data_IF_913157836387
#
_entry.id   IF_913157836387
#
_cell.length_a   1.000
_cell.length_b   1.000
_cell.length_c   1.000
_cell.angle_alpha   90.00
_cell.angle_beta   90.00
_cell.angle_gamma   90.00
#
_symmetry.space_group_name_H-M   'P 1'
#
loop_
_entity.id
_entity.type
_entity.pdbx_description
1 polymer ?
#
# COMPACT_ATOMS: atom_id res chain seq x y z
N UNK A 1 9.20 -18.86 5.53
CA UNK A 1 9.77 -18.12 6.86
C UNK A 1 9.70 -16.94 6.30
N UNK A 2 8.70 -15.99 7.27
CA UNK A 2 8.78 -14.60 6.39
C UNK A 2 9.72 -13.58 7.49
N UNK A 3 10.63 -13.14 6.47
CA UNK A 3 11.97 -12.54 6.75
C UNK A 3 10.97 -10.87 6.95
N UNK A 4 11.13 -10.81 8.16
CA UNK A 4 11.20 -9.27 9.07
C UNK A 4 11.84 -8.15 8.18
N UNK A 5 11.06 -7.18 7.47
CA UNK A 5 11.99 -5.91 6.66
C UNK A 5 12.78 -5.15 7.61
N UNK A 6 13.08 -5.13 8.90
CA UNK A 6 14.16 -5.04 9.45
C UNK A 6 15.57 -5.75 9.30
N UNK A 7 15.43 -7.19 9.29
CA UNK A 7 16.04 -7.85 9.17
C UNK A 7 17.19 -8.01 8.14
N UNK A 8 16.99 -7.27 7.50
CA UNK A 8 18.03 -6.76 6.26
C UNK A 8 18.58 -5.58 6.46
N UNK A 9 18.31 -5.26 7.54
CA UNK A 9 19.34 -3.99 8.55
C UNK A 9 20.44 -4.27 8.89
N UNK A 10 21.77 -4.15 8.50
CA UNK A 10 22.94 -4.82 9.10
C UNK A 10 23.88 -3.64 9.48
N UNK A 11 23.21 -2.04 8.99
CA UNK A 11 24.22 -1.22 9.54
C UNK A 11 23.19 -0.06 10.03
N UNK A 12 23.36 0.88 10.67
CA UNK A 12 22.95 1.81 11.45
C UNK A 12 22.54 2.47 9.99
N UNK A 13 20.94 3.41 10.00
CA UNK A 13 21.23 4.44 8.84
C UNK A 13 21.34 6.02 9.16
N UNK A 14 21.43 6.04 10.41
CA UNK A 14 22.09 7.09 10.53
C UNK A 14 23.73 7.48 10.80
N UNK A 15 24.85 6.12 11.19
CA UNK A 15 25.86 6.77 11.46
C UNK A 15 26.95 5.86 11.05
N UNK A 16 25.98 4.47 10.22
CA UNK A 16 26.75 3.46 9.47
C UNK A 16 27.32 2.52 10.34
N UNK A 17 27.43 2.63 11.76
CA UNK A 17 27.63 1.52 12.83
C UNK A 17 27.02 0.29 12.43
N UNK A 18 27.80 -0.90 12.59
CA UNK A 18 27.58 -2.47 12.87
C UNK A 18 27.07 -2.74 13.89
N UNK A 19 25.87 -3.72 14.11
CA UNK A 19 25.56 -4.47 15.28
C UNK A 19 24.27 -3.67 16.33
N UNK A 20 23.56 -3.39 15.17
CA UNK A 20 22.36 -2.91 15.09
C UNK A 20 21.77 -3.67 16.37
N UNK A 21 20.88 -3.78 17.22
CA UNK A 21 19.80 -4.20 18.18
C UNK A 21 18.48 -4.53 17.91
N UNK A 22 17.67 -5.40 17.63
CA UNK A 22 16.25 -5.73 17.26
C UNK A 22 15.52 -5.91 18.71
N UNK A 23 14.77 -5.00 18.50
CA UNK A 23 13.82 -4.66 19.52
C UNK A 23 12.40 -4.73 19.40
N UNK A 24 12.21 -6.07 20.25
CA UNK A 24 10.36 -6.80 20.01
C UNK A 24 10.17 -7.09 18.49
N UNK A 25 11.07 -7.34 17.53
CA UNK A 25 10.53 -7.89 16.69
C UNK A 25 10.12 -6.13 15.62
N UNK A 26 10.30 -5.00 15.93
CA UNK A 26 9.28 -4.09 15.73
C UNK A 26 10.01 -2.97 15.55
N UNK A 27 11.06 -2.79 15.77
CA UNK A 27 12.25 -2.16 16.14
C UNK A 27 14.12 -1.85 15.88
N UNK A 28 14.52 -1.55 15.52
CA UNK A 28 16.50 -1.01 15.68
C UNK A 28 16.74 -0.32 16.28
N UNK A 29 17.64 -0.64 17.69
CA UNK A 29 18.26 0.03 17.74
C UNK A 29 19.70 0.38 17.71
N UNK A 30 20.51 1.59 17.95
CA UNK A 30 21.86 1.57 17.41
C UNK A 30 22.73 1.91 18.47
N UNK A 31 22.96 1.52 19.44
CA UNK A 31 24.04 1.52 20.62
C UNK A 31 24.99 2.65 20.53
N UNK A 32 25.73 2.83 19.03
CA UNK A 32 26.31 3.66 18.91
C UNK A 32 26.07 5.54 18.90
N UNK A 33 24.44 5.86 18.35
CA UNK A 33 24.28 7.06 18.08
C UNK A 33 22.75 6.83 18.98
N UNK A 34 22.31 6.09 19.20
CA UNK A 34 21.10 6.15 20.14
C UNK A 34 20.01 5.92 19.08
N UNK A 35 19.83 5.83 18.10
CA UNK A 35 18.92 5.97 17.21
C UNK A 35 17.94 4.91 17.27
N UNK A 36 17.09 4.76 17.58
CA UNK A 36 15.58 3.83 17.87
C UNK A 36 14.75 4.28 16.34
N UNK A 37 14.55 2.84 15.34
CA UNK A 37 14.09 3.64 14.31
C UNK A 37 12.80 2.23 14.20
N UNK A 38 11.79 2.47 14.18
CA UNK A 38 10.31 1.51 14.46
C UNK A 38 10.19 1.20 12.59
N UNK A 39 9.89 0.00 13.25
CA UNK A 39 9.28 -0.21 11.66
C UNK A 39 7.71 -0.08 11.39
N UNK A 40 6.98 0.57 10.74
CA UNK A 40 5.63 1.05 10.50
C UNK A 40 4.39 0.49 9.34
N UNK A 41 3.55 0.21 9.91
CA UNK A 41 3.08 -0.32 8.86
C UNK A 41 2.39 0.64 7.16
N UNK A 42 2.88 0.37 6.00
CA UNK A 42 2.39 0.95 4.98
C UNK A 42 0.68 1.16 4.92
N UNK A 43 0.36 2.32 4.68
CA UNK A 43 -1.17 2.04 4.47
C UNK A 43 -1.10 2.13 2.93
N UNK A 44 -2.39 1.15 2.50
CA UNK A 44 -2.71 1.12 0.85
C UNK A 44 -4.06 0.97 1.27
N UNK A 45 -4.64 1.22 0.00
CA UNK A 45 -6.15 2.09 -0.72
C UNK A 45 -6.86 0.62 -1.75
N UNK A 46 -7.81 0.11 -1.40
CA UNK A 46 -8.20 -0.59 -2.75
C UNK A 46 -9.80 0.01 -2.99
N UNK A 47 -10.24 -0.26 -4.11
CA UNK A 47 -11.41 0.24 -4.47
C UNK A 47 -12.47 -0.19 -4.66
N UNK A 48 -13.36 -0.81 -4.17
CA UNK A 48 -14.71 -1.53 -4.83
C UNK A 48 -15.62 -0.60 -5.61
N UNK A 49 -15.75 -0.59 -6.76
CA UNK A 49 -16.50 0.14 -7.58
C UNK A 49 -17.30 -0.94 -8.61
N UNK A 50 -18.77 -0.58 -8.57
CA UNK A 50 -19.81 -1.05 -8.58
C UNK A 50 -20.55 -0.50 -10.08
N UNK A 51 -20.82 -0.54 -10.89
CA UNK A 51 -21.76 -0.68 -11.80
C UNK A 51 -23.49 -0.53 -11.39
N UNK A 52 -24.37 -0.18 -12.38
CA UNK A 52 -25.59 -0.82 -11.79
C UNK A 52 -26.24 -1.85 -12.04
N UNK A 53 -25.27 -2.68 -12.48
CA UNK A 53 -25.66 -3.93 -13.12
C UNK A 53 -25.01 -4.83 -11.95
N UNK A 54 -24.37 -4.31 -11.23
CA UNK A 54 -23.24 -5.07 -9.83
C UNK A 54 -22.11 -5.70 -10.35
N UNK A 55 -21.33 -5.13 -11.81
CA UNK A 55 -20.09 -5.61 -12.44
C UNK A 55 -19.19 -5.15 -11.28
N UNK A 56 -17.93 -5.40 -10.98
CA UNK A 56 -16.98 -4.64 -10.07
C UNK A 56 -15.63 -4.69 -11.52
N UNK A 57 -15.41 -2.57 -11.37
CA UNK A 57 -14.70 -2.66 -11.67
C UNK A 57 -12.93 -2.82 -11.59
N UNK A 58 -12.33 -4.02 -12.13
CA UNK A 58 -11.04 -4.17 -12.15
C UNK A 58 -10.13 -3.70 -13.17
N UNK A 59 -8.51 -3.70 -12.61
CA UNK A 59 -7.93 -3.23 -13.58
C UNK A 59 -6.51 -4.77 -13.58
N UNK A 60 -5.90 -4.39 -14.51
CA UNK A 60 -4.81 -5.35 -15.35
C UNK A 60 -3.44 -5.13 -14.39
N UNK A 61 -3.23 -5.86 -13.19
CA UNK A 61 -1.47 -5.48 -12.90
C UNK A 61 -0.56 -5.53 -14.22
N UNK A 62 -0.12 -4.45 -14.35
CA UNK A 62 1.30 -4.18 -15.41
C UNK A 62 2.69 -4.56 -14.97
N UNK A 63 2.53 -4.54 -13.34
CA UNK A 63 4.01 -5.22 -13.23
C UNK A 63 3.94 -5.80 -11.96
N UNK A 64 5.13 -6.81 -11.41
CA UNK A 64 5.23 -7.49 -10.60
C UNK A 64 5.01 -7.31 -8.98
N UNK A 65 4.67 -8.14 -8.09
CA UNK A 65 3.90 -9.25 -8.07
C UNK A 65 2.60 -9.86 -8.86
N UNK A 66 2.72 -10.45 -9.28
CA UNK A 66 1.56 -11.34 -10.27
C UNK A 66 0.65 -10.38 -11.34
N UNK A 67 1.62 -9.91 -11.95
CA UNK A 67 1.82 -9.26 -12.97
C UNK A 67 0.50 -10.26 -14.04
N UNK A 68 -0.38 -9.48 -14.65
CA UNK A 68 -1.25 -10.01 -15.44
C UNK A 68 -2.75 -10.33 -14.83
N UNK A 69 -2.75 -10.35 -13.39
CA UNK A 69 -3.92 -10.99 -12.76
C UNK A 69 -4.99 -9.30 -12.78
N UNK A 70 -6.10 -10.02 -12.04
CA UNK A 70 -7.10 -8.74 -11.52
C UNK A 70 -6.70 -8.28 -10.13
N UNK A 71 -6.86 -7.05 -10.05
CA UNK A 71 -6.74 -6.29 -8.94
C UNK A 71 -8.17 -5.32 -8.99
N UNK A 72 -8.37 -5.11 -7.65
CA UNK A 72 -8.94 -3.72 -7.45
C UNK A 72 -8.23 -2.16 -7.81
N UNK A 73 -8.41 -1.52 -8.45
CA UNK A 73 -7.79 0.12 -8.69
C UNK A 73 -7.83 0.64 -6.86
N UNK A 74 -5.80 0.53 -6.89
CA UNK A 74 -5.92 1.66 -5.26
C UNK A 74 -4.65 1.28 -5.68
N UNK A 75 -3.70 1.31 -4.53
CA UNK A 75 -2.35 1.95 -4.16
C UNK A 75 -1.82 2.10 -2.95
N UNK A 76 -0.52 2.56 -2.61
CA UNK A 76 -0.37 3.28 -1.23
C UNK A 76 -0.37 4.82 -1.32
N UNK A 77 -0.35 4.97 0.04
CA UNK A 77 -0.98 6.12 0.71
C UNK A 77 0.10 6.68 0.68
N UNK A 78 0.65 8.26 -0.26
CA UNK A 78 1.71 8.94 -0.59
C UNK A 78 1.88 9.70 1.09
N UNK A 79 2.88 10.42 1.41
CA UNK A 79 3.67 10.59 2.77
C UNK A 79 2.79 12.05 2.41
N UNK A 80 2.14 12.67 3.54
CA UNK A 80 0.98 13.78 3.69
C UNK A 80 0.06 13.87 2.90
N UNK A 81 -0.45 12.78 2.55
CA UNK A 81 -1.78 12.66 1.51
C UNK A 81 -2.43 11.35 2.65
N UNK A 82 -3.89 12.07 2.63
CA UNK A 82 -5.34 11.63 3.39
C UNK A 82 -5.40 10.14 3.04
N UNK A 83 -6.06 8.78 3.60
CA UNK A 83 -6.21 7.95 2.92
C UNK A 83 -7.15 7.98 1.99
N UNK A 84 -8.79 8.83 2.06
CA UNK A 84 -9.59 9.27 1.01
C UNK A 84 -8.88 10.41 -0.16
N UNK A 85 -8.00 10.84 0.19
CA UNK A 85 -7.27 11.59 -1.08
C UNK A 85 -6.48 10.54 -1.87
N UNK A 86 -6.29 9.50 -0.91
CA UNK A 86 -5.34 8.46 -2.11
C UNK A 86 -6.39 7.76 -2.62
N UNK A 87 -7.40 7.40 -2.21
CA UNK A 87 -8.28 6.63 -3.22
C UNK A 87 -8.94 7.51 -4.38
N UNK A 88 -8.96 8.91 -4.42
CA UNK A 88 -9.12 9.47 -5.14
C UNK A 88 -8.17 9.41 -6.39
N UNK A 89 -7.18 9.97 -5.90
CA UNK A 89 -5.57 9.82 -6.82
C UNK A 89 -5.75 8.73 -7.96
N UNK A 90 -5.40 7.47 -6.69
CA UNK A 90 -5.49 6.22 -7.67
C UNK A 90 -6.41 5.96 -8.39
N UNK A 91 -8.00 5.58 -8.09
CA UNK A 91 -8.84 5.92 -9.01
C UNK A 91 -8.68 6.55 -10.09
N UNK A 92 -8.28 7.43 -10.03
CA UNK A 92 -8.32 8.89 -11.46
C UNK A 92 -6.35 8.24 -12.48
N UNK A 93 -5.66 8.05 -11.68
CA UNK A 93 -4.34 7.38 -12.38
C UNK A 93 -4.66 6.26 -13.04
N UNK A 94 -5.29 5.18 -12.26
CA UNK A 94 -5.12 3.90 -13.05
C UNK A 94 -6.43 3.85 -13.56
N UNK A 95 -7.85 4.54 -13.70
CA UNK A 95 -8.88 4.20 -14.55
C UNK A 95 -9.38 5.27 -15.23
N UNK A 96 -8.81 6.67 -14.89
CA UNK A 96 -9.01 7.89 -15.70
C UNK A 96 -10.37 8.48 -15.31
N UNK A 97 -11.38 7.85 -14.26
CA UNK A 97 -12.59 7.88 -13.51
C UNK A 97 -12.73 8.76 -12.48
N UNK A 98 -13.11 9.87 -12.06
CA UNK A 98 -13.70 10.95 -11.14
C UNK A 98 -14.57 10.10 -9.92
N UNK A 99 -14.00 9.90 -8.71
CA UNK A 99 -14.95 9.38 -7.88
C UNK A 99 -15.81 10.65 -7.27
N UNK A 100 -17.15 10.36 -7.05
CA UNK A 100 -18.65 10.96 -6.57
C UNK A 100 -18.62 10.94 -5.48
N UNK A 101 -18.59 9.60 -5.04
CA UNK A 101 -18.70 9.33 -3.07
C UNK A 101 -17.49 8.07 -3.08
N UNK A 102 -16.77 8.60 -1.53
CA UNK A 102 -15.74 7.53 -0.99
C UNK A 102 -16.20 7.01 -0.01
N UNK A 103 -16.38 6.01 1.13
CA UNK A 103 -17.29 5.41 1.81
C UNK A 103 -15.82 3.98 2.44
N UNK A 104 -15.20 4.35 3.48
CA UNK A 104 -14.44 3.23 3.90
C UNK A 104 -15.18 2.27 4.50
N UNK A 105 -15.13 0.62 4.56
CA UNK A 105 -15.58 -0.05 4.74
C UNK A 105 -15.12 -1.24 5.19
N UNK A 106 -13.64 -1.39 5.31
CA UNK A 106 -12.77 -2.20 6.41
C UNK A 106 -11.46 -1.96 5.90
N UNK A 107 -10.53 -2.76 7.05
CA UNK A 107 -9.16 -3.09 7.02
C UNK A 107 -8.73 -3.77 7.04
N UNK A 108 -7.71 -4.46 6.10
CA UNK A 108 -7.08 -6.03 6.68
C UNK A 108 -5.87 -5.99 7.07
N UNK A 109 -4.81 -6.61 7.18
CA UNK A 109 -3.14 -6.74 7.42
C UNK A 109 -3.12 -7.44 6.51
N UNK A 110 -1.73 -6.97 5.47
CA UNK A 110 -1.50 -7.89 4.31
C UNK A 110 0.68 -7.60 4.12
N UNK A 111 1.05 -8.68 4.00
CA UNK A 111 2.44 -8.73 3.44
C UNK A 111 2.68 -8.62 2.04
N UNK A 112 3.23 -7.96 1.42
CA UNK A 112 3.49 -6.96 -0.23
C UNK A 112 5.32 -7.46 -0.14
N UNK A 113 5.19 -8.95 -1.01
CA UNK A 113 6.88 -8.85 -1.76
C UNK A 113 7.08 -7.59 -2.49
N UNK A 114 8.12 -6.97 -2.00
CA UNK A 114 8.54 -6.11 -3.14
C UNK A 114 10.21 -6.14 -2.53
N UNK A 115 10.60 -6.03 -3.65
CA UNK A 115 12.74 -5.75 -3.85
C UNK A 115 13.25 -6.47 -3.00
N UNK A 116 12.80 -7.77 -2.64
CA UNK A 116 13.47 -9.17 -1.84
C UNK A 116 12.96 -8.87 -0.29
N UNK A 117 12.15 -7.85 -0.01
CA UNK A 117 11.73 -7.90 1.53
C UNK A 117 10.35 -7.71 1.37
N UNK A 118 9.57 -8.06 2.85
CA UNK A 118 8.57 -8.43 2.89
C UNK A 118 7.77 -6.95 3.56
N UNK A 119 7.15 -5.83 2.94
CA UNK A 119 5.99 -5.04 3.64
C UNK A 119 5.33 -5.61 3.98
N UNK A 120 4.96 -5.22 5.44
CA UNK A 120 3.50 -5.34 5.81
C UNK A 120 2.75 -4.14 5.78
N UNK A 121 1.63 -4.05 5.22
CA UNK A 121 0.23 -3.46 5.18
C UNK A 121 -0.57 -3.54 5.67
N UNK A 122 -1.71 -2.21 5.83
CA UNK A 122 -2.99 -1.95 6.55
C UNK A 122 -3.91 -1.84 5.27
N UNK A 123 -4.46 -2.84 4.41
CA UNK A 123 -5.13 -2.04 3.34
C UNK A 123 -6.37 -1.75 3.62
N UNK A 124 -6.72 -0.64 3.27
CA UNK A 124 -7.99 -0.50 3.47
C UNK A 124 -8.95 -0.23 2.27
N UNK A 125 -10.02 -0.93 2.26
CA UNK A 125 -11.10 -0.88 1.38
C UNK A 125 -12.10 0.00 1.41
N UNK A 126 -11.94 0.65 0.27
CA UNK A 126 -13.20 1.74 -0.09
C UNK A 126 -14.69 1.22 -0.99
N UNK A 127 -15.79 1.62 -0.75
CA UNK A 127 -16.98 1.74 -2.01
C UNK A 127 -16.42 3.00 -2.45
N UNK A 128 -16.45 3.11 -3.90
CA UNK A 128 -16.58 4.05 -4.64
C UNK A 128 -17.66 4.09 -5.76
N UNK A 129 -18.02 5.67 -5.48
CA UNK A 129 -19.15 5.68 -6.77
C UNK A 129 -18.37 6.45 -7.43
N UNK A 130 -18.83 6.18 -9.14
CA UNK A 130 -18.40 6.97 -10.05
C UNK A 130 -19.32 7.16 -11.11
N UNK A 131 -20.09 8.08 -11.67
CA UNK A 131 -21.14 8.78 -12.48
C UNK A 131 -21.04 7.26 -13.47
N UNK A 132 -20.46 6.84 -14.14
CA UNK A 132 -20.36 5.76 -15.42
C UNK A 132 -18.67 4.71 -15.67
N UNK A 133 -19.35 3.98 -15.75
CA UNK A 133 -17.70 3.34 -16.19
C UNK A 133 -17.39 4.07 -18.17
N UNK A 134 -18.12 4.85 -18.34
CA UNK A 134 -17.92 4.97 -20.00
C UNK A 134 -16.95 6.19 -19.64
N UNK A 135 -15.68 5.77 -20.55
CA UNK A 135 -14.31 6.80 -20.31
C UNK A 135 -13.15 5.73 -19.75
N UNK A 136 -13.83 4.85 -19.01
CA UNK A 136 -12.81 3.67 -17.84
C UNK A 136 -11.35 3.95 -18.75
N UNK A 137 -10.30 4.02 -18.90
CA UNK A 137 -9.29 4.05 -19.56
C UNK A 137 -7.68 2.72 -18.68
N UNK A 138 -7.72 1.94 -19.22
CA UNK A 138 -6.32 1.15 -18.80
C UNK A 138 -5.28 2.26 -18.37
N UNK A 139 -4.45 2.85 -17.94
CA UNK A 139 -3.26 3.80 -17.44
C UNK A 139 -1.91 3.51 -17.36
#
# INVERSE_FOLDING_TARGET
MIQHPLSSFTFCPRCGASGLEHVHGRAIHCPKCDLSYYHNVAAAVACFILDEEGRLLTVRRSREPARGTLDLPGGFVDPEEGVESAVVRELREETALEAQSVRMLFSLPNIYPYSGIDVYTADIFYRVEVASFEGAQAL
#
